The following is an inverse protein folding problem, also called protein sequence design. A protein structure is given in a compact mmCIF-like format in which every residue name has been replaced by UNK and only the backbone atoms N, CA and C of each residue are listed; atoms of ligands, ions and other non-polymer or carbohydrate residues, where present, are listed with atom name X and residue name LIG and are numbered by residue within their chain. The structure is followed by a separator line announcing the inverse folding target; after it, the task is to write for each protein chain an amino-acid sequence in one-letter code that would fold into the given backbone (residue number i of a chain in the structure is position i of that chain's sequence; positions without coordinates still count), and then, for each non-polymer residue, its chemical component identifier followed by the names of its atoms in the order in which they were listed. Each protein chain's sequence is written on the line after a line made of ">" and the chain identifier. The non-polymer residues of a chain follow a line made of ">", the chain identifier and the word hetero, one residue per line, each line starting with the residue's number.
data_IF_293943286891
#
_entry.id   IF_293943286891
#
_cell.length_a   1.000
_cell.length_b   1.000
_cell.length_c   1.000
_cell.angle_alpha   90.00
_cell.angle_beta   90.00
_cell.angle_gamma   90.00
#
_symmetry.space_group_name_H-M   'P 1'
#
loop_
_entity.id
_entity.type
_entity.pdbx_description
1 polymer ?
#
# COMPACT_ATOMS: atom_id res chain seq x y z
N UNK A 1 4.35 64.22 -2.80
CA UNK A 1 5.08 62.85 -3.36
C UNK A 1 5.37 62.02 -2.57
N UNK A 2 6.11 62.52 -1.17
CA UNK A 2 6.59 61.69 -0.44
C UNK A 2 6.22 60.64 0.21
N UNK A 3 5.09 61.18 1.02
CA UNK A 3 3.87 60.53 1.77
C UNK A 3 3.28 59.28 0.88
N UNK A 4 3.05 59.62 -0.32
CA UNK A 4 2.47 58.84 -0.57
C UNK A 4 3.41 57.81 -1.30
N UNK A 5 4.86 58.05 -1.32
CA UNK A 5 6.00 56.58 -1.53
C UNK A 5 6.27 56.37 -0.01
N UNK A 6 6.16 56.71 0.95
CA UNK A 6 5.83 56.35 2.61
C UNK A 6 5.35 55.39 2.55
N UNK A 7 4.16 55.39 2.04
CA UNK A 7 3.12 54.34 2.17
C UNK A 7 3.31 53.34 1.27
N UNK A 8 3.29 53.62 0.32
CA UNK A 8 3.99 52.36 -0.57
C UNK A 8 5.03 51.50 -0.11
N UNK A 9 5.62 52.36 0.39
CA UNK A 9 7.12 51.12 0.77
C UNK A 9 6.66 50.20 2.43
N UNK A 10 6.04 50.77 3.10
CA UNK A 10 5.05 50.06 4.51
C UNK A 10 4.22 49.23 4.06
N UNK A 11 3.57 49.20 2.92
CA UNK A 11 2.67 48.44 2.38
C UNK A 11 3.59 47.17 1.63
N UNK A 12 4.49 47.41 0.89
CA UNK A 12 5.55 46.57 0.74
C UNK A 12 6.31 45.83 1.68
N UNK A 13 7.02 46.59 2.43
CA UNK A 13 7.54 45.52 4.00
C UNK A 13 6.55 44.96 4.39
N UNK A 14 4.84 45.55 4.88
CA UNK A 14 3.99 44.51 5.36
C UNK A 14 3.66 43.26 4.97
N UNK A 15 3.42 43.70 3.28
CA UNK A 15 2.90 42.08 2.44
C UNK A 15 4.94 41.05 2.31
N UNK A 16 5.50 42.05 2.60
CA UNK A 16 6.71 40.89 2.57
C UNK A 16 7.04 39.91 3.96
N UNK A 17 6.88 40.90 4.80
CA UNK A 17 6.71 40.32 6.38
C UNK A 17 5.84 38.59 6.32
N UNK A 18 4.28 39.63 5.86
CA UNK A 18 2.93 38.43 5.94
C UNK A 18 3.61 37.21 4.94
N UNK A 19 4.05 37.09 3.86
CA UNK A 19 4.44 35.81 2.58
C UNK A 19 5.57 35.28 3.70
N UNK A 20 6.95 35.72 4.05
CA UNK A 20 7.85 35.06 4.77
C UNK A 20 6.97 34.11 5.94
N UNK A 21 6.17 34.50 7.13
CA UNK A 21 5.00 34.32 7.52
C UNK A 21 4.82 33.09 7.87
N UNK A 22 3.65 33.14 6.11
CA UNK A 22 2.96 32.00 5.49
C UNK A 22 3.53 30.82 4.61
N UNK A 23 5.23 31.62 4.18
CA UNK A 23 6.21 30.16 3.61
C UNK A 23 6.97 29.51 4.92
N UNK A 24 6.65 30.12 6.18
CA UNK A 24 7.19 29.27 7.45
C UNK A 24 6.42 28.56 7.69
N UNK A 25 5.15 29.17 7.65
CA UNK A 25 3.97 27.92 8.33
C UNK A 25 3.88 27.04 7.58
N UNK A 26 3.70 26.62 5.92
CA UNK A 26 3.88 26.21 4.79
C UNK A 26 4.58 24.81 4.93
N UNK A 27 6.25 25.17 5.42
CA UNK A 27 7.04 24.04 5.70
C UNK A 27 6.68 23.45 7.20
N UNK A 28 6.70 23.93 8.27
CA UNK A 28 6.05 23.51 9.48
C UNK A 28 4.34 22.34 9.38
N UNK A 29 4.08 22.28 8.28
CA UNK A 29 2.83 21.40 7.71
C UNK A 29 3.21 20.28 7.18
N UNK A 30 4.36 20.35 6.18
CA UNK A 30 4.93 19.59 5.35
C UNK A 30 5.19 18.28 5.91
N UNK A 31 3.99 17.24 6.04
CA UNK A 31 4.19 15.60 6.20
C UNK A 31 5.78 15.37 5.86
N UNK A 32 6.25 14.81 6.06
CA UNK A 32 7.03 13.91 5.63
C UNK A 32 6.27 12.35 5.15
N UNK A 33 5.75 12.54 4.11
CA UNK A 33 4.84 11.52 3.78
C UNK A 33 6.08 9.81 3.59
N UNK A 34 6.95 10.38 2.69
CA UNK A 34 7.49 8.97 2.77
C UNK A 34 8.24 8.41 3.99
N UNK A 35 8.51 9.08 4.87
CA UNK A 35 9.06 8.47 6.60
C UNK A 35 7.70 7.80 7.03
N UNK A 36 6.72 8.97 6.85
CA UNK A 36 5.67 8.08 7.17
C UNK A 36 5.27 6.62 6.97
N UNK A 37 4.82 6.45 5.63
CA UNK A 37 4.80 5.44 4.93
C UNK A 37 5.92 4.28 4.92
N UNK A 38 6.84 4.91 5.33
CA UNK A 38 7.52 3.38 5.84
C UNK A 38 8.03 2.74 7.01
N UNK A 39 7.63 3.38 7.81
CA UNK A 39 7.14 2.90 9.43
C UNK A 39 6.40 1.58 8.97
N UNK A 40 5.20 1.78 7.91
CA UNK A 40 4.08 0.63 7.66
C UNK A 40 5.13 -0.63 6.87
N UNK A 41 6.01 -0.57 6.44
CA UNK A 41 6.65 -0.95 5.13
C UNK A 41 6.95 -2.81 6.63
N UNK A 42 6.55 -3.90 5.56
CA UNK A 42 6.96 -5.01 6.17
C UNK A 42 7.87 -5.59 5.77
N UNK A 43 9.17 -5.98 6.28
CA UNK A 43 10.49 -5.98 5.46
C UNK A 43 10.81 -7.44 6.24
N UNK A 44 10.96 -8.57 5.42
CA UNK A 44 11.02 -9.95 5.99
C UNK A 44 12.55 -10.12 5.61
N UNK A 45 13.29 -10.82 6.48
CA UNK A 45 14.99 -11.36 5.56
C UNK A 45 14.63 -13.08 5.84
N UNK A 46 14.09 -13.88 5.38
CA UNK A 46 13.42 -15.07 4.84
C UNK A 46 12.49 -15.41 4.32
N UNK A 47 12.05 -16.30 3.40
CA UNK A 47 11.29 -16.40 2.48
C UNK A 47 10.21 -17.53 3.14
N UNK A 48 9.23 -17.24 3.01
CA UNK A 48 7.50 -18.00 3.65
C UNK A 48 8.17 -19.15 3.38
N UNK A 49 7.54 -19.88 4.43
CA UNK A 49 7.86 -21.81 5.08
C UNK A 49 6.29 -22.02 4.44
N UNK A 50 5.66 -21.80 4.03
CA UNK A 50 4.18 -21.86 3.91
C UNK A 50 3.40 -20.74 3.20
N UNK A 51 2.33 -21.25 2.43
CA UNK A 51 1.52 -20.07 1.46
C UNK A 51 0.53 -19.35 2.55
N UNK A 52 0.57 -19.73 3.59
CA UNK A 52 -0.18 -18.74 4.41
C UNK A 52 0.79 -17.86 5.45
N UNK A 53 1.74 -17.80 4.85
CA UNK A 53 2.84 -16.75 5.72
C UNK A 53 3.02 -15.63 4.49
N UNK A 54 2.55 -16.06 3.12
CA UNK A 54 2.48 -14.89 2.21
C UNK A 54 2.01 -13.70 2.53
N UNK A 55 3.00 -12.26 1.93
CA UNK A 55 2.38 -11.02 1.85
C UNK A 55 0.67 -10.74 1.35
N UNK A 56 -0.21 -10.72 2.13
CA UNK A 56 -1.69 -10.23 1.61
C UNK A 56 -1.45 -9.07 0.78
N UNK A 57 -2.14 -9.22 -0.58
CA UNK A 57 -2.41 -7.81 -1.10
C UNK A 57 -3.77 -8.33 -2.13
N UNK A 58 -4.47 -6.91 -2.13
CA UNK A 58 -5.80 -7.10 -3.07
C UNK A 58 -6.71 -5.96 -3.00
N UNK A 59 -7.31 -5.92 -3.94
CA UNK A 59 -8.13 -4.51 -4.49
C UNK A 59 -9.99 -4.26 -3.94
N UNK A 60 -10.04 -5.40 -2.47
CA UNK A 60 -10.83 -5.48 -2.14
C UNK A 60 -12.17 -6.83 -2.86
N UNK A 61 -11.87 -6.93 -3.77
CA UNK A 61 -12.84 -7.82 -4.62
C UNK A 61 -12.01 -9.50 -5.40
N UNK A 62 -10.95 -8.87 -5.42
CA UNK A 62 -9.77 -10.02 -5.70
C UNK A 62 -8.55 -9.95 -4.70
N UNK A 63 -7.95 -11.01 -3.89
CA UNK A 63 -7.13 -11.13 -2.97
C UNK A 63 -5.75 -12.22 -3.59
N UNK A 64 -4.34 -11.75 -2.76
CA UNK A 64 -3.43 -12.88 -3.12
C UNK A 64 -2.66 -13.26 -2.06
N UNK A 65 -1.93 -13.84 -1.95
CA UNK A 65 -1.19 -14.44 -0.83
C UNK A 65 0.21 -14.28 -1.71
N UNK A 66 1.02 -13.42 -1.41
CA UNK A 66 2.21 -13.17 -2.67
C UNK A 66 3.45 -13.80 -1.53
N UNK A 67 4.14 -14.69 -2.26
CA UNK A 67 5.72 -15.00 -1.86
C UNK A 67 6.47 -15.47 -2.67
N UNK A 68 8.07 -16.08 -2.00
CA UNK A 68 8.92 -16.50 -2.98
C UNK A 68 8.80 -17.73 -2.85
N UNK A 69 9.91 -18.59 -4.14
CA UNK A 69 10.61 -19.47 -3.86
C UNK A 69 12.27 -19.47 -4.63
N UNK A 70 12.55 -19.82 -4.18
CA UNK A 70 14.38 -18.93 -4.92
C UNK A 70 14.19 -19.67 -6.55
N UNK A 71 12.96 -19.66 -7.63
CA UNK A 71 13.24 -19.25 -8.70
C UNK A 71 12.03 -19.00 -9.48
N UNK A 72 11.05 -18.38 -8.39
CA UNK A 72 9.49 -18.05 -8.85
C UNK A 72 8.67 -17.10 -7.78
N UNK A 73 7.79 -16.43 -7.97
CA UNK A 73 7.28 -15.21 -7.26
C UNK A 73 5.80 -16.14 -7.64
N UNK A 74 5.37 -16.66 -6.31
CA UNK A 74 3.90 -17.33 -5.60
C UNK A 74 2.99 -16.69 -5.68
N UNK A 75 2.00 -17.14 -6.52
CA UNK A 75 0.48 -16.49 -6.02
C UNK A 75 -0.62 -17.09 -5.66
N UNK A 76 -1.64 -17.07 -4.57
CA UNK A 76 -2.40 -17.78 -4.05
C UNK A 76 -3.62 -16.82 -4.67
N UNK A 77 -4.68 -17.19 -5.50
CA UNK A 77 -5.78 -16.27 -5.74
C UNK A 77 -6.88 -17.01 -5.47
N UNK A 78 -7.36 -15.67 -4.20
CA UNK A 78 -8.75 -15.80 -3.74
C UNK A 78 -9.67 -14.38 -4.44
N UNK A 79 -11.37 -14.64 -4.36
CA UNK A 79 -11.95 -13.61 -4.40
C UNK A 79 -13.25 -13.46 -3.66
N UNK A 80 -13.64 -12.58 -2.65
CA UNK A 80 -14.48 -12.75 -1.84
C UNK A 80 -16.16 -13.09 -2.40
N UNK A 81 -16.56 -13.47 -3.79
CA UNK A 81 -17.95 -14.20 -3.61
C UNK A 81 -17.50 -15.82 -4.48
N UNK A 82 -15.97 -15.92 -4.16
CA UNK A 82 -15.92 -17.69 -4.16
C UNK A 82 -16.08 -18.51 -3.13
N UNK A 83 -17.35 -19.21 -2.89
CA UNK A 83 -17.64 -20.04 -2.06
C UNK A 83 -17.31 -21.38 -2.20
N UNK A 84 -17.44 -22.47 -1.29
CA UNK A 84 -17.58 -23.67 -1.64
C UNK A 84 -19.35 -23.91 -2.13
N UNK A 85 -20.16 -23.34 -0.73
CA UNK A 85 -21.63 -23.92 -1.30
C UNK A 85 -22.34 -22.30 -1.01
N UNK A 86 -23.40 -22.50 -1.39
CA UNK A 86 -24.22 -21.25 -0.86
C UNK A 86 -25.13 -21.58 0.36
N UNK A 87 -25.42 -20.96 1.52
CA UNK A 87 -26.31 -21.21 2.56
C UNK A 87 -27.37 -21.75 3.11
N UNK A 88 -27.96 -22.45 1.59
CA UNK A 88 -29.19 -23.17 1.37
C UNK A 88 -28.67 -24.74 1.77
N UNK A 89 -27.68 -24.97 1.51
CA UNK A 89 -27.38 -25.96 1.37
C UNK A 89 -27.61 -27.13 2.78
N UNK A 90 -27.58 -28.57 2.50
CA UNK A 90 -27.90 -29.33 3.89
C UNK A 90 -27.26 -30.62 3.60
N UNK A 91 -26.10 -30.75 2.16
CA UNK A 91 -25.21 -31.56 1.93
C UNK A 91 -24.18 -31.99 2.57
N UNK A 92 -23.47 -30.79 3.41
CA UNK A 92 -22.24 -30.89 4.07
C UNK A 92 -22.41 -31.00 5.61
N UNK A 93 -22.03 -31.50 6.01
CA UNK A 93 -21.99 -31.20 7.73
C UNK A 93 -21.70 -30.41 8.83
N UNK A 94 -20.97 -29.33 7.89
CA UNK A 94 -20.33 -28.18 8.46
C UNK A 94 -20.99 -26.68 7.16
N UNK A 95 -21.94 -26.50 7.26
CA UNK A 95 -22.36 -25.06 6.29
C UNK A 95 -21.51 -23.98 6.79
N UNK A 96 -21.42 -23.72 7.83
CA UNK A 96 -20.27 -22.86 8.48
C UNK A 96 -19.24 -22.74 7.72
N UNK A 97 -18.68 -24.03 7.07
CA UNK A 97 -16.93 -23.73 6.75
C UNK A 97 -17.27 -23.56 5.23
N UNK A 98 -17.75 -22.29 4.93
CA UNK A 98 -17.93 -21.61 3.65
C UNK A 98 -16.63 -21.40 2.73
N UNK A 99 -15.35 -21.60 3.26
CA UNK A 99 -14.10 -21.20 2.84
C UNK A 99 -13.92 -22.67 1.33
N UNK A 100 -13.95 -22.22 0.47
CA UNK A 100 -13.92 -22.77 -0.90
C UNK A 100 -12.80 -23.19 -0.76
N UNK A 101 -11.41 -23.16 -0.40
CA UNK A 101 -10.53 -23.11 -1.16
C UNK A 101 -9.83 -22.23 -1.43
N UNK A 102 -8.78 -22.04 -2.30
CA UNK A 102 -8.10 -21.03 -3.22
C UNK A 102 -9.22 -21.13 -4.69
N UNK A 103 -8.89 -19.97 -5.31
CA UNK A 103 -9.14 -20.23 -6.27
C UNK A 103 -8.74 -20.38 -7.34
N UNK A 104 -7.17 -20.06 -7.55
CA UNK A 104 -6.29 -20.63 -8.82
C UNK A 104 -4.60 -20.56 -7.70
N UNK A 105 -3.46 -20.68 -8.43
CA UNK A 105 -2.31 -20.86 -7.96
C UNK A 105 -1.41 -20.31 -9.72
N UNK A 106 -0.67 -18.69 -9.28
CA UNK A 106 -0.02 -18.58 -10.17
C UNK A 106 1.28 -17.94 -10.27
N UNK A 107 2.04 -18.67 -10.65
CA UNK A 107 3.88 -18.98 -10.62
C UNK A 107 4.94 -18.21 -11.69
N UNK A 108 5.30 -17.02 -11.38
CA UNK A 108 6.03 -16.41 -12.32
C UNK A 108 7.27 -17.23 -12.35
N UNK A 109 7.52 -17.84 -12.85
CA UNK A 109 9.19 -18.21 -13.18
C UNK A 109 10.57 -17.46 -13.38
N UNK A 110 11.53 -17.27 -12.52
CA UNK A 110 12.45 -15.91 -12.82
C UNK A 110 13.74 -16.68 -13.01
N UNK A 111 13.80 -17.87 -12.89
CA UNK A 111 14.88 -18.87 -13.03
C UNK A 111 16.00 -18.65 -14.06
N UNK A 112 15.76 -18.00 -15.32
CA UNK A 112 16.52 -17.30 -16.24
C UNK A 112 16.62 -15.96 -15.93
N UNK A 113 16.36 -14.83 -14.77
CA UNK A 113 16.68 -13.45 -14.36
C UNK A 113 17.77 -12.91 -13.79
N UNK A 114 19.18 -14.09 -13.53
CA UNK A 114 20.26 -13.61 -12.98
C UNK A 114 20.07 -13.59 -11.94
N UNK A 115 21.27 -13.03 -11.11
CA UNK A 115 21.29 -13.18 -9.52
C UNK A 115 20.42 -12.05 -8.86
N UNK A 116 20.23 -11.17 -9.82
CA UNK A 116 19.58 -9.64 -8.95
C UNK A 116 18.16 -9.49 -9.26
N UNK A 117 17.49 -10.91 -8.98
CA UNK A 117 15.99 -11.02 -9.33
C UNK A 117 14.99 -10.79 -7.95
N UNK A 118 15.21 -10.96 -6.98
CA UNK A 118 15.18 -10.72 -5.14
C UNK A 118 16.23 -9.83 -4.65
#
# INVERSE_FOLDING_TARGET
>A
MHRFFLSFVVIAVAITLVSLDAFAAERLIQVDRRSQVSRADLNFDTPATRDEEGMPVGNGRTGSLVWTSPSALKMQINRVDVHAMDSTTTSFQRADSDYGSVCGYVDINVAGGGEDVF
#
